data_IF_790453455505
#
_entry.id   IF_790453455505
#
_cell.length_a   1.000
_cell.length_b   1.000
_cell.length_c   1.000
_cell.angle_alpha   90.00
_cell.angle_beta   90.00
_cell.angle_gamma   90.00
#
_symmetry.space_group_name_H-M   'P 1'
#
loop_
_entity.id
_entity.type
_entity.pdbx_description
1 polymer ?
#
# COMPACT_ATOMS: atom_id res chain seq x y z
N UNK A 1 -2.57 -20.12 -18.69
CA UNK A 1 -3.47 -20.10 -17.91
C UNK A 1 -4.09 -18.55 -18.48
N UNK A 2 -5.52 -18.99 -18.85
CA UNK A 2 -6.71 -17.90 -18.89
C UNK A 2 -6.78 -17.05 -17.53
N UNK A 3 -6.60 -15.88 -17.83
CA UNK A 3 -6.82 -14.95 -16.25
C UNK A 3 -8.34 -14.57 -16.54
N UNK A 4 -8.48 -15.02 -15.64
CA UNK A 4 -9.90 -15.07 -14.67
C UNK A 4 -10.62 -13.56 -15.13
N UNK A 5 -11.28 -12.87 -16.42
CA UNK A 5 -11.43 -11.69 -16.49
C UNK A 5 -12.66 -11.20 -15.82
N UNK A 6 -13.74 -12.50 -15.59
CA UNK A 6 -15.23 -12.54 -15.18
C UNK A 6 -15.22 -11.64 -13.57
N UNK A 7 -14.12 -11.20 -12.82
CA UNK A 7 -14.72 -10.51 -11.28
C UNK A 7 -14.01 -8.90 -11.60
N UNK A 8 -13.40 -8.77 -12.51
CA UNK A 8 -12.94 -7.25 -12.53
C UNK A 8 -12.68 -6.50 -14.47
N UNK A 9 -13.61 -6.79 -15.02
CA UNK A 9 -13.54 -6.62 -16.56
C UNK A 9 -11.88 -6.69 -16.99
N UNK A 10 -11.84 -5.88 -18.24
CA UNK A 10 -10.45 -6.16 -19.04
C UNK A 10 -9.02 -5.33 -17.88
N UNK A 11 -8.12 -6.50 -18.13
CA UNK A 11 -6.93 -6.31 -17.41
C UNK A 11 -5.38 -5.49 -18.38
N UNK A 12 -4.86 -4.92 -17.83
CA UNK A 12 -4.04 -4.58 -18.29
C UNK A 12 -3.02 -5.58 -18.33
N UNK A 13 -2.28 -6.03 -19.12
CA UNK A 13 -1.54 -7.39 -19.05
C UNK A 13 -0.14 -6.76 -18.89
N UNK A 14 0.33 -5.46 -19.15
CA UNK A 14 1.62 -5.19 -18.38
C UNK A 14 1.43 -4.87 -16.84
N UNK A 15 0.42 -4.34 -16.47
CA UNK A 15 0.54 -3.69 -15.03
C UNK A 15 0.32 -5.74 -13.94
N UNK A 16 -0.36 -6.62 -15.00
CA UNK A 16 -0.30 -7.75 -14.47
C UNK A 16 0.92 -8.52 -14.38
N UNK A 17 1.56 -8.42 -15.17
CA UNK A 17 3.32 -8.73 -14.90
C UNK A 17 4.01 -8.15 -14.46
N UNK A 18 3.61 -6.97 -14.26
CA UNK A 18 4.43 -6.29 -12.90
C UNK A 18 4.40 -6.54 -11.78
N UNK A 19 2.83 -6.86 -11.43
CA UNK A 19 2.21 -6.99 -10.18
C UNK A 19 2.82 -8.78 -9.76
N UNK A 20 2.98 -9.53 -10.64
CA UNK A 20 3.64 -10.99 -10.61
C UNK A 20 4.77 -10.52 -10.51
N UNK A 21 6.05 -9.75 -11.17
CA UNK A 21 7.35 -9.77 -10.74
C UNK A 21 7.70 -9.39 -9.49
N UNK A 22 6.68 -8.60 -8.83
CA UNK A 22 6.85 -7.79 -7.33
C UNK A 22 6.62 -8.35 -6.20
N UNK A 23 5.45 -9.29 -6.90
CA UNK A 23 5.46 -10.43 -5.56
C UNK A 23 6.59 -11.98 -5.56
N UNK A 24 7.25 -11.76 -6.72
CA UNK A 24 8.21 -12.96 -6.95
C UNK A 24 9.58 -12.36 -6.28
N UNK A 25 9.83 -11.11 -6.13
CA UNK A 25 10.75 -10.46 -5.83
C UNK A 25 10.54 -9.65 -4.17
N UNK A 26 9.41 -9.43 -3.94
CA UNK A 26 9.00 -9.97 -2.36
C UNK A 26 9.87 -11.24 -1.67
N UNK A 27 9.05 -12.60 -2.20
CA UNK A 27 8.87 -13.93 -1.89
C UNK A 27 10.66 -13.84 -1.99
N UNK A 28 11.83 -13.81 -3.13
CA UNK A 28 12.74 -13.94 -3.26
C UNK A 28 13.87 -12.90 -2.24
N UNK A 29 13.31 -11.90 -1.54
CA UNK A 29 14.05 -11.02 -0.22
C UNK A 29 13.89 -11.49 1.12
N UNK A 30 12.02 -12.59 1.34
CA UNK A 30 11.92 -13.02 2.19
C UNK A 30 11.31 -14.45 2.04
N UNK A 31 11.38 -15.47 2.74
CA UNK A 31 10.37 -16.71 2.70
C UNK A 31 9.06 -16.59 3.27
N UNK A 32 8.65 -15.46 4.32
CA UNK A 32 7.16 -15.02 4.41
C UNK A 32 6.86 -13.78 4.33
N UNK A 33 5.92 -13.05 3.42
CA UNK A 33 5.46 -11.60 3.07
C UNK A 33 4.26 -11.41 3.82
N UNK A 34 3.89 -10.57 4.65
CA UNK A 34 2.89 -10.10 4.66
C UNK A 34 2.62 -8.76 3.16
N UNK A 35 1.32 -9.16 2.73
CA UNK A 35 0.67 -8.38 1.50
C UNK A 35 -0.54 -7.88 2.37
N UNK A 36 -0.42 -5.93 2.33
CA UNK A 36 -1.40 -5.13 2.86
C UNK A 36 -1.83 -4.44 1.60
N UNK A 37 -3.13 -4.31 1.36
CA UNK A 37 -3.72 -3.10 0.60
C UNK A 37 -4.20 -2.04 1.49
N UNK A 38 -4.16 -1.14 0.94
CA UNK A 38 -5.01 0.31 1.71
C UNK A 38 -5.23 1.22 0.33
N UNK A 39 -6.20 1.90 0.71
CA UNK A 39 -7.24 2.89 0.08
C UNK A 39 -6.37 4.09 0.28
N UNK A 40 -5.97 5.39 -0.58
CA UNK A 40 -5.71 6.43 -0.15
C UNK A 40 -5.95 7.27 -1.29
N UNK A 41 -6.86 8.34 -0.45
CA UNK A 41 -7.78 9.46 -0.86
C UNK A 41 -7.08 11.15 -0.41
N UNK A 42 -7.45 11.82 -0.71
CA UNK A 42 -7.49 13.32 -1.17
C UNK A 42 -8.47 13.77 -0.31
N UNK A 43 -7.97 14.74 0.61
CA UNK A 43 -8.51 15.44 1.18
C UNK A 43 -9.60 16.31 -0.22
N UNK A 44 -10.99 16.74 0.71
CA UNK A 44 -12.16 17.26 -0.09
C UNK A 44 -11.54 19.30 -0.40
N UNK A 45 -10.22 19.74 0.43
CA UNK A 45 -9.89 21.02 0.14
C UNK A 45 -9.50 21.47 -1.21
N UNK A 46 -10.47 21.98 -1.47
CA UNK A 46 -10.39 22.29 -3.16
C UNK A 46 -9.28 23.20 -3.66
N UNK A 47 -7.92 22.94 -2.91
CA UNK A 47 -6.64 22.93 -3.70
C UNK A 47 -6.11 22.41 -4.49
N UNK A 48 -6.13 23.03 -5.71
CA UNK A 48 -6.26 22.33 -7.46
C UNK A 48 -4.31 21.68 -6.96
N UNK A 49 -3.85 21.70 -6.13
CA UNK A 49 -2.18 21.27 -6.07
C UNK A 49 -2.06 19.94 -6.19
N UNK A 50 -3.26 19.24 -5.03
CA UNK A 50 -3.27 17.59 -4.79
C UNK A 50 -4.02 16.85 -6.29
N UNK A 51 -4.31 17.45 -7.10
CA UNK A 51 -5.25 16.68 -8.51
C UNK A 51 -3.99 16.94 -9.39
N UNK A 52 -3.15 17.76 -9.84
CA UNK A 52 -2.04 17.89 -10.25
C UNK A 52 -0.72 17.01 -9.78
N UNK A 53 -0.68 16.96 -8.61
CA UNK A 53 0.32 16.23 -8.34
C UNK A 53 0.81 14.91 -8.74
N UNK A 54 1.77 14.58 -9.30
CA UNK A 54 1.85 13.02 -9.98
C UNK A 54 2.88 12.82 -9.03
N UNK A 55 3.70 13.54 -8.14
CA UNK A 55 4.76 12.96 -7.13
C UNK A 55 3.99 12.23 -5.57
N UNK A 56 2.98 13.14 -5.57
CA UNK A 56 2.54 12.42 -3.95
C UNK A 56 2.46 10.87 -3.53
N UNK A 57 2.43 9.61 -3.93
CA UNK A 57 2.50 8.47 -4.19
C UNK A 57 4.10 8.08 -4.16
N UNK A 58 5.03 9.14 -4.66
CA UNK A 58 6.37 8.84 -4.55
C UNK A 58 6.78 9.30 -2.73
N UNK A 59 6.73 10.03 -2.47
CA UNK A 59 6.32 11.11 -0.99
C UNK A 59 5.67 9.83 -0.32
N UNK A 60 4.33 9.54 -0.51
CA UNK A 60 4.09 8.63 0.66
C UNK A 60 5.10 7.54 1.20
N UNK A 61 5.78 6.65 -0.34
CA UNK A 61 6.30 5.51 -0.10
C UNK A 61 8.03 5.77 0.64
N UNK A 62 8.80 7.00 0.45
CA UNK A 62 9.90 7.87 0.82
C UNK A 62 9.19 7.87 2.16
N UNK A 63 8.60 8.53 2.60
CA UNK A 63 7.94 8.59 4.23
C UNK A 63 7.50 7.17 4.97
N UNK A 64 7.02 6.68 4.38
CA UNK A 64 7.00 5.23 4.70
C UNK A 64 7.87 4.41 5.15
N UNK A 65 9.19 4.20 3.85
CA UNK A 65 9.83 3.55 4.67
C UNK A 65 11.59 4.64 5.28
N UNK A 66 11.53 5.36 5.37
CA UNK A 66 11.80 5.84 6.72
C UNK A 66 11.50 6.27 7.88
N UNK A 67 10.21 5.86 8.18
CA UNK A 67 9.72 5.63 9.57
C UNK A 67 9.35 4.06 9.69
N UNK A 68 9.61 3.02 8.64
CA UNK A 68 9.89 2.11 9.40
C UNK A 68 11.51 1.82 9.45
N UNK A 69 12.38 2.23 8.64
CA UNK A 69 13.30 2.41 9.41
C UNK A 69 13.92 2.67 10.93
N UNK A 70 13.28 3.87 11.26
CA UNK A 70 13.25 4.47 12.57
C UNK A 70 12.57 3.18 13.62
N UNK A 71 11.47 3.21 13.06
CA UNK A 71 11.23 1.69 13.88
C UNK A 71 11.96 0.97 14.03
N UNK A 72 12.24 0.45 13.11
CA UNK A 72 13.74 -1.02 13.31
C UNK A 72 14.80 -0.79 14.28
N UNK A 73 15.03 0.37 13.63
CA UNK A 73 16.39 1.12 15.10
C UNK A 73 15.87 1.33 16.07
N UNK A 74 14.98 1.87 16.55
CA UNK A 74 14.50 2.14 17.59
C UNK A 74 14.33 1.02 18.50
N UNK A 75 13.55 -0.58 18.13
CA UNK A 75 13.46 -1.78 18.52
C UNK A 75 15.29 -1.99 18.58
N UNK A 76 16.07 -1.92 17.76
CA UNK A 76 16.86 -2.78 18.04
C UNK A 76 18.02 -1.84 19.09
N UNK A 77 17.72 -0.84 19.43
CA UNK A 77 18.42 0.31 20.42
C UNK A 77 17.48 -0.36 21.75
N UNK A 78 16.46 -0.50 21.46
CA UNK A 78 16.46 -1.03 22.90
C UNK A 78 16.21 -3.07 23.28
N UNK A 79 17.31 -2.93 22.45
CA UNK A 79 17.55 -4.85 22.50
C UNK A 79 16.69 -5.95 22.00
N UNK A 80 15.73 -5.05 21.26
CA UNK A 80 14.51 -6.10 21.09
C UNK A 80 15.29 -6.92 19.54
N UNK A 81 15.17 -8.25 19.65
CA UNK A 81 15.15 -9.10 17.91
C UNK A 81 14.39 -8.36 16.80
N UNK A 82 15.36 -7.93 15.74
CA UNK A 82 14.94 -7.29 14.74
C UNK A 82 15.43 -7.96 13.42
N UNK A 83 14.24 -7.91 12.61
CA UNK A 83 14.41 -8.52 11.27
C UNK A 83 14.43 -7.19 10.07
N UNK A 84 14.99 -7.39 9.19
CA UNK A 84 15.25 -6.38 8.02
C UNK A 84 13.73 -6.83 7.48
N UNK A 85 13.03 -5.00 7.16
CA UNK A 85 12.04 -5.09 6.17
C UNK A 85 12.71 -3.97 5.00
N UNK A 86 12.65 -4.58 3.92
CA UNK A 86 12.58 -3.82 2.84
C UNK A 86 11.43 -3.75 2.56
N UNK A 87 10.86 -2.83 2.26
CA UNK A 87 8.92 -2.52 1.72
C UNK A 87 9.48 -2.85 0.28
N UNK A 88 8.44 -3.20 -0.35
CA UNK A 88 8.00 -3.45 -1.75
C UNK A 88 6.56 -2.68 -2.11
N UNK A 89 6.14 -2.19 -3.38
CA UNK A 89 4.85 -1.56 -3.49
C UNK A 89 4.81 -1.96 -4.34
N UNK A 90 3.18 -1.61 -4.67
CA UNK A 90 2.29 -1.62 -6.24
C UNK A 90 1.16 -0.79 -5.97
N UNK A 91 1.19 0.36 -6.85
CA UNK A 91 0.36 1.48 -6.85
C UNK A 91 -0.66 1.32 -7.74
N UNK A 92 -2.19 2.15 -8.30
CA UNK A 92 -3.22 2.13 -9.05
C UNK A 92 -3.68 3.87 -8.65
N UNK A 93 -3.76 4.50 -9.47
CA UNK A 93 -4.69 6.15 -9.45
C UNK A 93 -5.78 5.47 -10.22
N UNK A 94 -6.87 5.83 -9.48
CA UNK A 94 -8.00 5.74 -10.04
C UNK A 94 -8.76 6.74 -9.87
N UNK A 95 -10.17 7.23 -10.65
CA UNK A 95 -11.19 8.14 -10.04
C UNK A 95 -12.36 7.34 -10.28
N UNK A 96 -13.26 7.76 -9.16
CA UNK A 96 -14.44 7.06 -8.72
C UNK A 96 -15.71 8.07 -9.56
N UNK A 97 -16.73 7.34 -9.37
CA UNK A 97 -18.24 8.68 -10.46
C UNK A 97 -17.84 9.66 -10.23
N UNK A 98 -17.71 10.20 -9.26
CA UNK A 98 -17.55 11.70 -9.03
C UNK A 98 -16.13 12.05 -9.40
N UNK A 99 -15.29 11.78 -10.71
CA UNK A 99 -14.23 12.31 -10.55
C UNK A 99 -12.93 12.75 -9.49
N UNK A 100 -13.58 12.18 -8.07
CA UNK A 100 -12.13 12.02 -6.85
C UNK A 100 -11.07 11.10 -7.46
N UNK A 101 -9.71 11.47 -7.42
CA UNK A 101 -8.95 10.86 -7.74
C UNK A 101 -8.63 10.38 -6.38
N UNK A 102 -8.03 9.00 -6.12
CA UNK A 102 -7.79 8.50 -5.50
C UNK A 102 -6.35 7.08 -5.71
N UNK A 103 -5.95 6.62 -4.36
CA UNK A 103 -4.83 5.84 -5.09
C UNK A 103 -4.95 4.17 -4.21
N UNK A 104 -5.23 3.01 -4.92
CA UNK A 104 -5.09 1.77 -4.38
C UNK A 104 -3.83 1.74 -4.51
N UNK A 105 -3.26 1.11 -2.75
CA UNK A 105 -1.80 0.67 -3.29
C UNK A 105 -1.62 -1.08 -2.14
N UNK A 106 -1.01 -1.40 -2.58
CA UNK A 106 -0.62 -2.73 -2.37
C UNK A 106 1.10 -2.81 -1.32
N UNK A 107 1.14 -2.97 -0.63
CA UNK A 107 2.16 -3.02 0.35
C UNK A 107 2.90 -4.28 0.72
N UNK A 108 4.44 -4.84 0.33
CA UNK A 108 4.97 -6.13 1.14
C UNK A 108 6.02 -5.79 1.38
N UNK A 109 6.08 -6.93 3.28
CA UNK A 109 6.29 -6.64 4.17
C UNK A 109 7.32 -7.78 4.21
N UNK A 110 8.29 -7.90 4.80
CA UNK A 110 8.61 -8.99 5.82
C UNK A 110 7.64 -9.32 6.73
N UNK A 111 7.49 -10.28 6.71
CA UNK A 111 6.44 -10.96 7.77
C UNK A 111 7.01 -10.75 9.04
N UNK A 112 8.40 -11.17 8.99
CA UNK A 112 8.94 -11.55 10.45
C UNK A 112 9.26 -10.28 11.23
N UNK A 113 9.20 -9.04 10.79
CA UNK A 113 9.44 -7.71 10.54
C UNK A 113 7.81 -6.83 11.12
N UNK A 114 6.75 -7.26 10.09
CA UNK A 114 5.30 -6.85 10.38
C UNK A 114 4.24 -7.86 10.28
N UNK A 115 4.02 -8.51 11.15
CA UNK A 115 3.30 -10.15 10.25
C UNK A 115 1.90 -8.82 10.22
N UNK A 116 1.10 -8.02 10.99
CA UNK A 116 -0.05 -7.21 10.84
C UNK A 116 0.17 -5.91 11.01
N UNK A 117 -1.10 -4.77 10.36
CA UNK A 117 -0.87 -3.73 10.54
C UNK A 117 -1.12 -2.81 11.78
N UNK A 118 -2.00 -3.75 12.93
CA UNK A 118 -1.95 -3.18 13.89
C UNK A 118 -3.69 -2.61 13.85
N UNK A 119 -3.73 -1.81 15.22
CA UNK A 119 -4.92 -1.50 14.93
C UNK A 119 -4.59 -0.19 14.21
N UNK A 120 -5.97 0.43 13.66
CA UNK A 120 -5.96 1.88 13.05
C UNK A 120 -7.45 2.82 13.32
N UNK A 121 -7.87 2.66 14.57
CA UNK A 121 -8.55 3.19 14.86
C UNK A 121 -8.09 3.21 16.43
N UNK A 122 -8.34 5.05 16.88
CA UNK A 122 -8.05 5.59 18.03
C UNK A 122 -9.19 4.86 19.35
N UNK A 123 -7.92 4.32 20.14
CA UNK A 123 -8.97 4.58 21.48
C UNK A 123 -8.58 5.82 22.58
N UNK A 124 -10.05 5.83 23.14
CA UNK A 124 -9.76 7.20 23.49
C UNK A 124 -8.98 8.38 23.29
N UNK A 125 -9.06 8.93 21.69
CA UNK A 125 -8.72 9.95 20.89
C UNK A 125 -7.47 9.62 20.63
N UNK A 126 -6.71 7.94 21.34
CA UNK A 126 -5.53 8.14 20.85
C UNK A 126 -5.07 7.06 19.71
N UNK A 127 -3.87 6.55 19.34
CA UNK A 127 -3.63 6.31 18.21
C UNK A 127 -2.46 5.28 19.21
N UNK A 128 -2.39 3.86 18.72
CA UNK A 128 -1.35 3.60 19.42
C UNK A 128 -0.24 2.91 18.01
N UNK A 129 1.10 3.76 18.33
CA UNK A 129 2.40 3.40 17.22
C UNK A 129 2.02 1.64 16.90
N UNK A 130 2.03 1.60 15.44
CA UNK A 130 1.69 0.38 15.28
C UNK A 130 2.38 0.76 13.44
N UNK A 131 2.36 -0.22 12.74
CA UNK A 131 2.74 -0.58 11.18
C UNK A 131 1.42 0.64 10.55
N UNK A 132 -0.03 0.73 11.15
CA UNK A 132 -0.86 1.36 10.12
C UNK A 132 -1.19 2.88 11.02
N UNK A 133 -0.30 3.10 11.92
CA UNK A 133 0.03 4.50 12.23
C UNK A 133 1.21 4.86 11.26
N UNK A 134 2.05 4.03 11.43
CA UNK A 134 2.64 4.65 10.10
C UNK A 134 2.46 4.73 9.08
N UNK A 135 1.47 3.94 8.45
CA UNK A 135 1.02 4.46 7.02
C UNK A 135 -0.30 5.24 7.08
N UNK A 136 -0.70 5.44 7.93
CA UNK A 136 -1.34 7.03 8.25
C UNK A 136 -0.53 8.02 8.35
N UNK A 137 0.26 8.41 9.01
CA UNK A 137 1.44 9.27 9.22
C UNK A 137 2.09 9.51 7.74
N UNK A 138 2.63 8.34 7.34
CA UNK A 138 3.20 8.54 6.01
C UNK A 138 2.12 9.29 4.89
N UNK A 139 0.96 9.37 4.42
CA UNK A 139 0.24 9.65 3.51
C UNK A 139 -0.07 11.09 4.36
N UNK A 140 -0.58 11.75 5.19
CA UNK A 140 -0.28 13.14 5.92
C UNK A 140 0.63 13.36 5.67
N UNK A 141 1.89 13.54 5.68
CA UNK A 141 3.27 13.64 5.46
C UNK A 141 2.96 13.92 3.64
N UNK A 142 2.93 13.21 3.07
CA UNK A 142 3.06 13.51 1.60
C UNK A 142 1.98 14.43 1.33
N UNK A 143 1.03 14.59 1.49
CA UNK A 143 -0.01 15.89 1.73
C UNK A 143 0.33 16.82 2.45
N UNK A 144 1.34 17.18 3.10
CA UNK A 144 2.27 18.43 3.83
C UNK A 144 1.13 18.57 5.16
N UNK A 145 0.52 17.64 5.57
CA UNK A 145 -1.01 17.89 6.23
C UNK A 145 -0.35 17.25 7.75
N UNK A 146 1.14 17.20 8.03
CA UNK A 146 1.34 16.94 9.27
C UNK A 146 1.82 18.09 10.16
N UNK A 147 1.89 19.26 9.65
CA UNK A 147 1.76 20.12 10.71
C UNK A 147 1.00 21.56 11.10
N UNK A 148 -0.44 20.35 10.55
CA UNK A 148 -1.51 21.55 10.65
C UNK A 148 -2.06 20.84 12.22
N UNK A 149 -2.47 21.55 13.63
CA UNK A 149 -2.85 21.48 14.32
C UNK A 149 -4.06 20.15 14.53
N UNK A 150 -3.94 19.21 15.48
CA UNK A 150 -4.93 17.84 15.44
C UNK A 150 -4.94 17.43 13.76
N UNK A 151 -3.89 17.31 13.49
CA UNK A 151 -3.62 16.40 11.96
C UNK A 151 -4.17 14.59 11.74
N UNK A 152 -3.84 14.88 13.26
CA UNK A 152 -5.19 13.10 13.30
C UNK A 152 -6.43 12.88 12.55
N UNK A 153 -6.68 13.87 12.81
CA UNK A 153 -8.01 13.74 12.07
C UNK A 153 -8.47 13.47 10.26
N UNK A 154 -7.24 13.22 10.27
CA UNK A 154 -6.80 13.59 8.67
C UNK A 154 -6.65 11.61 8.01
N UNK A 155 -6.25 10.96 9.67
CA UNK A 155 -6.08 9.82 9.47
C UNK A 155 -6.97 8.92 8.62
N UNK A 156 -8.24 9.26 8.66
CA UNK A 156 -9.06 8.90 7.33
C UNK A 156 -8.89 9.02 6.17
N UNK A 157 -8.19 9.57 6.08
CA UNK A 157 -7.76 9.68 4.32
C UNK A 157 -7.21 8.38 4.10
N UNK A 158 -6.75 7.81 5.03
CA UNK A 158 -5.80 6.32 4.55
C UNK A 158 -7.29 5.00 5.01
N UNK A 159 -7.55 4.39 3.98
CA UNK A 159 -8.98 2.99 4.22
C UNK A 159 -8.07 2.08 4.17
N UNK A 160 -8.54 1.45 5.27
CA UNK A 160 -8.08 -0.17 5.57
C UNK A 160 -9.12 -0.93 5.02
N UNK A 161 -9.37 -1.53 3.68
CA UNK A 161 -10.71 -2.34 3.41
C UNK A 161 -10.50 -3.96 3.64
N UNK A 162 -11.76 -3.92 3.96
CA UNK A 162 -12.36 -5.50 5.03
C UNK A 162 -11.08 -6.38 4.11
N UNK A 163 -10.26 -7.33 5.24
CA UNK A 163 -9.55 -8.50 4.94
C UNK A 163 -8.54 -7.58 4.37
N UNK A 164 -8.04 -6.27 4.78
CA UNK A 164 -7.16 -5.51 3.85
C UNK A 164 -5.47 -6.50 4.00
N UNK A 165 -5.31 -7.71 4.70
CA UNK A 165 -3.76 -7.89 4.86
C UNK A 165 -4.04 -9.73 4.39
N UNK A 166 -2.56 -10.37 3.93
CA UNK A 166 -2.97 -11.93 3.65
C UNK A 166 -1.43 -12.05 3.48
N UNK A 167 -1.45 -13.49 4.17
CA UNK A 167 0.23 -13.83 4.51
C UNK A 167 0.86 -14.97 3.19
N UNK A 168 1.61 -14.93 2.55
CA UNK A 168 2.35 -15.82 1.99
C UNK A 168 3.55 -16.21 2.31
N UNK A 169 3.30 -18.09 2.33
CA UNK A 169 4.57 -18.46 3.15
C UNK A 169 5.22 -19.95 1.99
N UNK A 170 6.30 -19.23 1.40
CA UNK A 170 7.04 -20.44 0.70
C UNK A 170 6.78 -22.08 0.92
N UNK A 171 7.19 -22.05 2.35
CA UNK A 171 7.54 -23.40 2.80
C UNK A 171 6.30 -23.61 3.75
N UNK A 172 4.81 -23.18 3.34
CA UNK A 172 3.45 -23.74 3.75
C UNK A 172 2.77 -24.61 2.56
N UNK A 173 2.18 -26.00 2.72
CA UNK A 173 1.84 -26.70 2.13
C UNK A 173 0.39 -26.64 1.41
N UNK A 174 -0.40 -25.35 1.71
CA UNK A 174 -0.99 -24.09 0.71
C UNK A 174 -0.17 -22.98 0.11
N UNK A 175 0.82 -23.28 0.02
CA UNK A 175 1.23 -21.87 -0.82
C UNK A 175 0.74 -21.39 -1.98
N UNK A 176 0.64 -22.62 -3.20
CA UNK A 176 -0.01 -22.23 -4.40
C UNK A 176 -1.22 -21.33 -3.96
N UNK A 177 -2.31 -21.69 -3.59
CA UNK A 177 -3.30 -21.26 -2.49
C UNK A 177 -3.19 -19.68 -2.50
N UNK A 178 -2.32 -19.14 -1.43
CA UNK A 178 -1.91 -18.86 -0.96
C UNK A 178 -1.76 -17.48 -1.86
N UNK A 179 -1.05 -17.65 -3.07
CA UNK A 179 -0.52 -16.98 -4.04
C UNK A 179 -1.47 -16.92 -5.13
N UNK A 180 -2.11 -17.84 -5.50
CA UNK A 180 -3.10 -17.06 -6.02
C UNK A 180 -4.48 -16.37 -5.83
N UNK A 181 -4.76 -16.85 -4.21
CA UNK A 181 -5.80 -15.54 -4.01
C UNK A 181 -5.14 -14.24 -3.73
N UNK A 182 -3.63 -14.44 -3.36
CA UNK A 182 -3.30 -12.90 -3.32
C UNK A 182 -2.48 -12.06 -4.78
N UNK A 183 -2.91 -12.80 -5.74
CA UNK A 183 -2.53 -12.29 -7.04
C UNK A 183 -4.09 -11.96 -7.71
N UNK A 184 -4.90 -12.68 -7.30
CA UNK A 184 -5.98 -12.69 -7.99
C UNK A 184 -6.75 -11.38 -7.02
N UNK A 185 -6.66 -10.60 -5.55
CA UNK A 185 -7.10 -9.47 -5.51
C UNK A 185 -6.02 -8.71 -5.87
N UNK A 186 -4.43 -8.40 -5.85
CA UNK A 186 -3.76 -7.62 -6.89
C UNK A 186 -4.12 -7.68 -8.16
N UNK A 187 -4.63 -8.38 -8.98
CA UNK A 187 -5.29 -8.12 -10.30
C UNK A 187 -6.44 -6.90 -10.12
N UNK A 188 -6.83 -6.66 -8.83
CA UNK A 188 -8.13 -5.90 -8.99
C UNK A 188 -7.30 -4.38 -9.75
N UNK A 189 -5.71 -3.59 -9.03
CA UNK A 189 -5.15 -2.58 -9.76
C UNK A 189 -4.94 -3.09 -11.03
N UNK A 190 -4.80 -3.99 -11.99
CA UNK A 190 -4.48 -3.97 -12.93
C UNK A 190 -5.95 -3.46 -13.83
N UNK A 191 -6.87 -3.04 -13.53
CA UNK A 191 -8.34 -2.93 -14.24
C UNK A 191 -7.64 -1.91 -15.01
N UNK A 192 -8.40 -1.85 -16.24
CA UNK A 192 -8.27 -0.87 -17.24
C UNK A 192 -9.13 0.72 -17.43
N UNK A 193 -10.64 0.04 -17.58
CA UNK A 193 -12.16 1.10 -16.80
C UNK A 193 -11.52 2.03 -15.91
N UNK A 194 -11.32 1.73 -15.11
CA UNK A 194 -11.22 3.31 -13.55
C UNK A 194 -10.25 4.08 -14.40
N UNK A 195 -8.91 4.31 -15.14
CA UNK A 195 -8.17 4.79 -15.71
C UNK A 195 -8.50 6.29 -16.68
N UNK A 196 -7.78 7.48 -16.16
CA UNK A 196 -7.54 7.98 -17.10
C UNK A 196 -6.68 8.16 -17.83
N UNK A 197 -6.44 8.56 -18.88
CA UNK A 197 -5.04 8.56 -19.54
C UNK A 197 -5.14 9.63 -20.18
N UNK A 198 -5.87 10.91 -20.26
CA UNK A 198 -6.19 11.94 -21.08
C UNK A 198 -4.67 13.21 -20.68
N UNK A 199 -4.61 13.06 -18.89
CA UNK A 199 -3.58 14.10 -18.01
C UNK A 199 -2.50 13.18 -17.87
N UNK A 200 -1.47 12.27 -18.78
CA UNK A 200 -0.16 12.07 -19.17
C UNK A 200 0.29 11.97 -17.95
N UNK A 201 -0.64 11.80 -16.87
CA UNK A 201 -0.08 11.05 -15.56
C UNK A 201 -0.16 9.55 -14.95
N UNK A 202 0.89 9.01 -14.87
CA UNK A 202 1.66 7.60 -14.46
C UNK A 202 -0.23 7.21 -13.59
N UNK A 203 -0.75 6.02 -14.32
CA UNK A 203 -1.79 5.47 -13.24
C UNK A 203 -1.51 4.04 -12.79
N UNK A 204 -0.22 3.97 -12.68
CA UNK A 204 0.42 2.68 -12.16
C UNK A 204 2.09 2.58 -12.15
N UNK A 205 2.42 2.05 -10.95
CA UNK A 205 3.67 2.05 -10.22
C UNK A 205 4.10 0.55 -9.94
N UNK A 206 5.31 0.10 -9.58
CA UNK A 206 5.47 -0.87 -8.69
C UNK A 206 7.31 -0.75 -8.08
N UNK A 207 7.54 -1.34 -7.49
CA UNK A 207 9.19 -1.19 -6.92
C UNK A 207 10.25 -1.69 -8.05
N UNK A 208 10.99 -0.86 -8.84
CA UNK A 208 11.78 -1.42 -9.61
C UNK A 208 12.51 -2.20 -9.44
N UNK A 209 13.17 -2.50 -8.29
CA UNK A 209 14.46 -3.28 -7.37
C UNK A 209 14.34 -4.17 -6.11
#
# INVERSE_FOLDING_TARGET
MSINTNSYGVLNKNYVKRIQETITKALNDYPRVMVLRVDLRLPEIETGTYKSDSGIVTRFIVSLKSQIEADLLKKYNAGKRVHSCYVRHIWTREFNEHGKKHYHVALLFNREAYAYPGTYTSTDGEYTHNLAMMIMEAWIRALGLNTVNNHQQYYSLVEFPASCYSHLSKNNNNFTNQLSNVTDRLNYLAKDYSKDNSDSQRNFGCSQY
#
